data_IF_175102252576
#
_entry.id   IF_175102252576
#
_cell.length_a   1.000
_cell.length_b   1.000
_cell.length_c   1.000
_cell.angle_alpha   90.00
_cell.angle_beta   90.00
_cell.angle_gamma   90.00
#
_symmetry.space_group_name_H-M   'P 1'
#
loop_
_entity.id
_entity.type
_entity.pdbx_description
1 polymer ?
#
# COMPACT_ATOMS: atom_id res chain seq x y z
N UNK A 1 5.43 -1.81 8.08
CA UNK A 1 4.48 -2.97 8.53
C UNK A 1 3.18 -2.51 8.59
N UNK A 2 2.57 -2.01 7.35
CA UNK A 2 1.24 -1.35 7.41
C UNK A 2 0.12 -0.98 7.80
N UNK A 3 1.30 -0.64 8.96
CA UNK A 3 0.61 0.26 9.80
C UNK A 3 0.28 2.24 9.45
N UNK A 4 -0.48 2.74 10.09
CA UNK A 4 -0.82 3.89 9.78
C UNK A 4 0.13 4.86 9.85
N UNK A 5 0.69 5.71 8.98
CA UNK A 5 1.74 6.89 9.13
C UNK A 5 0.77 8.17 10.12
N UNK A 6 1.03 8.74 11.04
CA UNK A 6 0.48 10.17 11.54
C UNK A 6 0.39 10.92 10.45
N UNK A 7 -1.14 11.34 10.58
CA UNK A 7 -2.00 12.27 9.47
C UNK A 7 -1.72 13.83 9.97
N UNK A 8 -1.05 14.28 9.35
CA UNK A 8 -0.46 16.19 9.85
C UNK A 8 -1.78 16.55 10.13
N UNK A 9 -2.76 16.42 9.66
CA UNK A 9 -4.10 17.06 9.57
C UNK A 9 -5.03 16.46 10.99
N UNK A 10 -4.74 15.18 11.17
CA UNK A 10 -5.73 14.34 12.46
C UNK A 10 -4.76 13.58 12.97
N UNK A 11 -4.01 14.29 13.77
CA UNK A 11 -2.91 13.44 14.55
C UNK A 11 -2.96 12.65 15.35
N UNK A 12 -3.19 11.62 16.05
CA UNK A 12 -3.73 10.71 17.00
C UNK A 12 -5.05 10.20 16.75
N UNK A 13 -5.44 9.38 15.11
CA UNK A 13 -6.79 9.72 14.41
C UNK A 13 -6.90 8.34 13.69
N UNK A 14 -5.19 7.80 14.27
CA UNK A 14 -4.66 6.46 13.33
C UNK A 14 -5.73 5.19 13.85
N UNK A 15 -6.26 4.65 12.92
CA UNK A 15 -6.39 3.07 13.17
C UNK A 15 -6.27 2.46 14.90
N UNK A 16 -5.05 2.03 14.98
CA UNK A 16 -4.50 1.29 15.92
C UNK A 16 -4.36 2.36 17.63
N UNK A 17 -4.12 3.97 17.24
CA UNK A 17 -4.37 4.50 18.24
C UNK A 17 -5.79 4.30 19.07
N UNK A 18 -6.84 4.65 18.03
CA UNK A 18 -8.36 4.37 18.20
C UNK A 18 -8.57 3.39 19.03
N UNK A 19 -8.32 2.12 18.61
CA UNK A 19 -8.33 1.06 18.65
C UNK A 19 -8.06 0.53 20.30
N UNK A 20 -6.62 1.14 20.36
CA UNK A 20 -5.82 0.81 21.85
C UNK A 20 -6.52 1.68 22.79
N UNK A 21 -7.10 3.15 22.41
CA UNK A 21 -8.00 4.10 23.04
C UNK A 21 -9.49 3.10 23.64
N UNK A 22 -10.05 2.59 22.89
CA UNK A 22 -11.20 1.44 23.09
C UNK A 22 -11.40 0.72 23.93
N UNK A 23 -10.29 -0.35 23.14
CA UNK A 23 -10.01 -1.61 24.02
C UNK A 23 -9.48 -2.12 25.03
N UNK A 24 -8.21 -0.85 25.22
CA UNK A 24 -6.76 -1.12 25.69
C UNK A 24 -6.28 -2.11 25.54
N UNK A 25 -5.94 -2.58 24.48
CA UNK A 25 -5.14 -2.82 23.23
C UNK A 25 -4.74 -3.02 22.35
N UNK A 26 -3.77 -3.11 21.31
CA UNK A 26 -3.54 -2.79 20.27
C UNK A 26 -4.61 -3.63 19.53
N UNK A 27 -4.64 -3.67 17.98
CA UNK A 27 -5.35 -4.52 17.23
C UNK A 27 -4.44 -5.63 16.84
N UNK A 28 -5.45 -7.10 16.99
CA UNK A 28 -4.41 -8.00 16.23
C UNK A 28 -5.29 -8.77 15.78
N UNK A 29 -4.68 -9.93 15.19
CA UNK A 29 -5.35 -11.20 14.75
C UNK A 29 -5.59 -10.94 13.36
N UNK A 30 -6.37 -11.85 12.63
CA UNK A 30 -6.35 -12.32 11.20
C UNK A 30 -6.84 -11.02 10.34
N UNK A 31 -8.14 -10.70 10.92
CA UNK A 31 -9.07 -9.42 10.22
C UNK A 31 -8.11 -8.09 10.24
N UNK A 32 -7.08 -7.93 11.21
CA UNK A 32 -5.75 -7.09 11.44
C UNK A 32 -4.93 -7.23 10.74
N UNK A 33 -4.60 -8.28 10.22
CA UNK A 33 -3.69 -8.46 8.81
C UNK A 33 -4.44 -8.84 7.96
N UNK A 34 -5.71 -8.65 7.19
CA UNK A 34 -5.90 -8.39 6.27
C UNK A 34 -6.27 -7.45 5.91
N UNK A 35 -6.76 -6.29 6.80
CA UNK A 35 -6.71 -5.01 7.20
C UNK A 35 -5.69 -4.20 6.55
N UNK A 36 -4.27 -4.43 7.18
CA UNK A 36 -2.68 -4.19 7.05
C UNK A 36 -2.62 -4.60 5.19
N UNK A 37 -3.47 -5.66 5.14
CA UNK A 37 -3.00 -6.28 3.62
C UNK A 37 -3.32 -5.07 2.33
N UNK A 38 -4.23 -4.67 2.47
CA UNK A 38 -5.54 -4.13 1.51
C UNK A 38 -4.83 -2.50 1.88
N UNK A 39 -4.60 -2.25 3.21
CA UNK A 39 -4.48 -0.85 3.46
C UNK A 39 -2.98 -0.48 2.78
N UNK A 40 -1.87 -1.37 2.99
CA UNK A 40 -0.28 -1.43 2.11
C UNK A 40 -0.58 -1.07 0.97
N UNK A 41 -1.22 -2.34 0.01
CA UNK A 41 -1.32 -2.41 -1.19
C UNK A 41 -2.20 -1.34 -1.81
N UNK A 42 -3.07 -0.55 -1.16
CA UNK A 42 -3.75 0.83 -1.70
C UNK A 42 -2.66 1.69 -1.43
N UNK A 43 -2.28 1.91 -0.14
CA UNK A 43 -1.29 3.37 -0.32
C UNK A 43 -0.06 3.22 -1.03
N UNK A 44 0.88 1.69 -0.92
CA UNK A 44 2.05 1.63 -1.95
C UNK A 44 1.75 1.84 -3.18
N UNK A 45 0.47 1.67 -3.79
CA UNK A 45 0.58 1.19 -5.21
C UNK A 45 -0.25 2.19 -5.79
N UNK A 46 -0.97 3.05 -5.18
CA UNK A 46 -2.34 3.70 -5.74
C UNK A 46 -1.75 4.60 -6.77
N UNK A 47 -0.65 5.10 -6.71
CA UNK A 47 -0.05 5.88 -7.81
C UNK A 47 1.45 5.70 -8.23
N UNK A 48 1.32 4.37 -8.30
CA UNK A 48 2.51 3.88 -8.90
C UNK A 48 2.35 4.01 -10.82
N UNK A 49 3.83 4.28 -11.09
CA UNK A 49 4.00 4.30 -12.51
C UNK A 49 4.47 2.58 -12.89
N UNK A 50 3.98 1.84 -13.81
CA UNK A 50 4.47 0.81 -14.04
C UNK A 50 5.27 0.66 -15.40
N UNK A 51 6.08 0.22 -16.08
CA UNK A 51 6.87 -0.09 -17.27
C UNK A 51 6.82 -1.60 -17.32
N UNK A 52 7.27 -2.13 -18.46
CA UNK A 52 7.44 -3.47 -18.64
C UNK A 52 8.97 -3.91 -18.58
N UNK A 53 9.32 -4.96 -17.71
CA UNK A 53 10.69 -5.13 -17.69
C UNK A 53 11.78 -5.04 -19.00
N UNK A 54 10.75 -5.25 -20.19
CA UNK A 54 11.92 -5.36 -21.15
C UNK A 54 12.27 -3.90 -21.92
N UNK A 55 11.42 -2.72 -21.25
CA UNK A 55 11.13 -1.52 -21.71
C UNK A 55 12.61 -0.78 -21.94
N UNK A 56 13.16 -0.70 -22.76
CA UNK A 56 14.51 -0.13 -23.22
C UNK A 56 14.79 0.97 -23.06
N UNK A 57 13.90 1.79 -22.70
CA UNK A 57 13.42 3.17 -22.01
C UNK A 57 13.21 3.16 -20.26
N UNK A 58 13.05 2.38 -19.63
CA UNK A 58 12.82 2.23 -18.12
C UNK A 58 13.79 2.97 -17.52
N UNK A 59 15.32 2.81 -17.67
CA UNK A 59 16.49 3.67 -16.77
C UNK A 59 16.07 4.67 -17.54
N UNK A 60 16.15 5.70 -18.24
CA UNK A 60 15.61 6.73 -19.17
C UNK A 60 14.61 7.49 -18.16
N UNK A 61 13.74 6.76 -17.80
CA UNK A 61 12.10 7.36 -17.28
C UNK A 61 12.81 7.16 -16.00
N UNK A 62 12.77 6.51 -15.14
CA UNK A 62 13.73 6.57 -14.14
C UNK A 62 15.12 7.28 -13.65
N UNK A 63 15.63 8.04 -14.34
CA UNK A 63 16.11 8.63 -14.50
C UNK A 63 15.66 10.46 -14.72
N UNK A 64 14.58 10.31 -15.40
CA UNK A 64 13.76 11.76 -15.33
C UNK A 64 12.98 11.81 -14.38
N UNK A 65 12.65 11.18 -13.66
CA UNK A 65 11.76 10.97 -12.51
C UNK A 65 12.61 11.52 -11.34
N UNK A 66 13.76 10.46 -10.89
CA UNK A 66 14.97 11.16 -10.29
C UNK A 66 14.97 12.66 -10.20
N UNK A 67 15.23 13.28 -11.25
CA UNK A 67 15.33 14.87 -11.84
C UNK A 67 14.64 15.47 -11.45
N UNK A 68 13.15 15.25 -11.38
CA UNK A 68 11.99 15.94 -11.43
C UNK A 68 11.74 15.78 -9.44
N UNK A 69 12.12 14.62 -8.39
CA UNK A 69 11.98 14.17 -7.17
C UNK A 69 13.37 15.19 -6.92
N UNK A 70 14.16 15.20 -7.07
CA UNK A 70 15.54 15.88 -6.71
C UNK A 70 15.08 17.92 -7.09
N UNK A 71 14.06 17.70 -7.82
CA UNK A 71 14.05 19.36 -8.13
C UNK A 71 12.95 19.84 -7.18
N UNK A 72 13.35 20.82 -6.68
CA UNK A 72 12.52 21.72 -5.32
C UNK A 72 11.62 22.22 -6.09
N UNK A 73 11.56 22.94 -7.23
CA UNK A 73 11.05 23.58 -7.49
C UNK A 73 9.53 22.69 -8.11
N UNK A 74 9.88 21.84 -9.09
CA UNK A 74 8.82 20.65 -8.96
C UNK A 74 8.17 20.03 -8.22
N UNK A 75 9.15 19.75 -7.07
CA UNK A 75 7.86 19.23 -5.90
C UNK A 75 7.15 19.70 -5.21
N UNK A 76 7.61 21.49 -5.11
CA UNK A 76 6.82 22.27 -4.85
C UNK A 76 5.40 21.99 -5.48
N UNK A 77 5.59 22.68 -6.73
CA UNK A 77 4.16 22.27 -7.29
C UNK A 77 3.74 20.74 -7.28
N UNK A 78 4.49 19.72 -7.05
CA UNK A 78 3.96 18.40 -7.18
C UNK A 78 3.30 18.17 -5.51
N UNK A 79 3.64 18.98 -4.66
CA UNK A 79 2.80 18.91 -3.17
C UNK A 79 1.59 19.45 -2.90
N UNK A 80 1.67 20.52 -3.92
CA UNK A 80 0.65 21.46 -3.98
C UNK A 80 -0.91 20.67 -4.67
N UNK A 81 -0.40 19.92 -5.74
CA UNK A 81 -1.01 19.74 -6.59
C UNK A 81 -1.85 18.27 -6.19
N UNK A 82 -0.98 17.13 -5.81
CA UNK A 82 -0.74 15.64 -5.36
C UNK A 82 -0.92 15.09 -4.00
N UNK A 83 -0.28 16.11 -2.74
CA UNK A 83 0.28 15.92 -2.33
C UNK A 83 1.58 15.31 -1.75
N UNK A 84 2.43 15.52 -0.25
CA UNK A 84 3.42 15.53 -0.07
C UNK A 84 3.55 13.94 0.14
N UNK A 85 4.23 13.35 -0.82
CA UNK A 85 4.51 11.50 -0.73
C UNK A 85 5.70 11.35 -1.07
N UNK A 86 6.67 10.75 -0.25
CA UNK A 86 7.84 9.74 -0.78
C UNK A 86 7.70 9.18 -1.81
N UNK A 87 9.14 9.51 -2.73
CA UNK A 87 9.17 8.98 -4.52
C UNK A 87 9.80 7.80 -3.97
N UNK A 88 9.54 6.94 -3.94
CA UNK A 88 10.40 5.29 -4.97
C UNK A 88 10.93 5.42 -5.87
N UNK A 89 11.86 5.23 -6.25
CA UNK A 89 11.77 5.20 -7.43
C UNK A 89 12.97 3.74 -7.83
N UNK A 90 13.16 2.85 -8.83
CA UNK A 90 14.05 1.76 -9.30
C UNK A 90 13.96 0.43 -7.83
N UNK A 91 15.12 0.69 -7.83
CA UNK A 91 15.15 -0.77 -6.79
C UNK A 91 14.76 0.02 -5.57
N UNK A 92 14.64 0.77 -4.91
CA UNK A 92 14.00 1.31 -3.87
C UNK A 92 12.36 1.12 -3.87
N UNK A 93 11.69 1.09 -4.72
CA UNK A 93 10.30 0.84 -5.26
C UNK A 93 10.20 -0.25 -5.85
N UNK A 94 10.78 -1.20 -5.76
CA UNK A 94 10.97 -2.69 -6.13
C UNK A 94 11.49 -3.63 -4.84
N UNK A 95 12.16 -3.12 -4.12
CA UNK A 95 12.07 -3.31 -2.36
C UNK A 95 11.35 -3.24 -1.66
N UNK A 96 10.48 -1.88 -1.92
CA UNK A 96 9.22 -1.45 -1.53
C UNK A 96 7.77 -2.63 -1.87
N UNK A 97 8.21 -2.98 -2.86
CA UNK A 97 6.90 -3.79 -3.96
C UNK A 97 6.90 -5.25 -3.33
N UNK A 98 8.33 -5.62 -3.12
CA UNK A 98 8.71 -6.99 -2.16
C UNK A 98 8.14 -7.07 -0.78
N UNK A 99 8.80 -6.01 -0.43
CA UNK A 99 7.88 -6.22 1.61
C UNK A 99 6.55 -6.38 1.52
N UNK A 100 5.36 -5.13 0.26
CA UNK A 100 4.23 -5.37 0.31
C UNK A 100 3.94 -6.97 0.02
N UNK A 101 4.70 -7.72 -0.39
CA UNK A 101 4.14 -8.94 -1.22
C UNK A 101 4.31 -9.97 -0.07
N UNK A 102 5.19 -9.74 1.04
CA UNK A 102 5.50 -10.37 2.40
C UNK A 102 3.48 -10.47 3.52
N UNK A 103 3.51 -9.36 2.93
CA UNK A 103 1.70 -9.03 3.91
C UNK A 103 0.82 -10.36 3.55
N UNK A 104 0.95 -10.88 1.59
CA UNK A 104 0.22 -12.00 1.16
C UNK A 104 0.35 -13.23 2.09
N UNK A 105 -0.23 -13.87 2.53
CA UNK A 105 -0.52 -14.94 3.72
C UNK A 105 -1.74 -15.55 3.41
N UNK A 106 -2.10 -17.34 3.10
CA UNK A 106 -3.20 -17.81 2.57
C UNK A 106 -4.51 -17.27 4.29
N UNK A 107 -3.43 -16.87 4.99
CA UNK A 107 -4.91 -16.85 6.28
C UNK A 107 -5.59 -14.96 6.16
N UNK A 108 -4.47 -14.16 5.42
CA UNK A 108 -4.86 -12.79 5.13
C UNK A 108 -5.76 -12.92 4.26
N UNK A 109 -5.85 -13.84 2.40
CA UNK A 109 -5.90 -13.80 1.63
C UNK A 109 -7.62 -14.60 2.23
N UNK A 110 -7.50 -15.38 2.58
CA UNK A 110 -9.03 -16.54 3.40
C UNK A 110 -9.49 -15.60 4.10
N UNK A 111 -8.94 -14.58 5.13
CA UNK A 111 -10.19 -13.63 5.58
C UNK A 111 -10.90 -12.63 4.95
N UNK A 112 -9.84 -11.97 3.64
CA UNK A 112 -10.33 -11.25 2.95
C UNK A 112 -11.94 -11.99 1.92
N UNK A 113 -11.69 -12.92 1.85
CA UNK A 113 -12.50 -14.02 0.83
C UNK A 113 -14.03 -13.96 1.90
N UNK A 114 -13.23 -14.17 3.30
CA UNK A 114 -14.55 -14.33 4.40
C UNK A 114 -15.73 -13.31 4.56
N UNK A 115 -14.91 -11.76 5.11
CA UNK A 115 -14.98 -10.74 4.97
C UNK A 115 -16.04 -9.96 3.53
N UNK A 116 -15.43 -10.58 2.21
CA UNK A 116 -16.23 -9.92 1.28
C UNK A 116 -17.63 -10.79 1.14
N UNK A 117 -17.19 -11.82 1.28
CA UNK A 117 -19.03 -12.74 1.32
C UNK A 117 -20.11 -12.60 2.71
N UNK A 118 -18.64 -12.34 4.02
CA UNK A 118 -20.39 -11.62 4.74
C UNK A 118 -20.67 -10.44 5.17
N UNK A 119 -19.92 -9.31 4.49
CA UNK A 119 -19.91 -8.09 4.85
C UNK A 119 -20.54 -7.49 3.56
N UNK A 120 -20.02 -8.30 2.47
CA UNK A 120 -20.52 -7.61 1.09
C UNK A 120 -21.64 -8.07 0.58
N UNK A 121 -21.88 -9.13 0.90
CA UNK A 121 -22.71 -10.40 -0.10
C UNK A 121 -22.35 -10.60 -1.53
N UNK A 122 -21.17 -10.64 -1.60
CA UNK A 122 -20.43 -11.11 -2.78
C UNK A 122 -19.93 -12.66 -2.65
N UNK A 123 -20.78 -13.16 -3.52
CA UNK A 123 -19.48 -14.45 -3.56
C UNK A 123 -18.74 -13.88 -4.18
N UNK A 124 -17.56 -14.75 -3.97
CA UNK A 124 -16.37 -14.32 -4.32
C UNK A 124 -15.94 -14.26 -5.59
N UNK A 125 -15.37 -13.35 -6.30
CA UNK A 125 -14.79 -13.00 -7.46
C UNK A 125 -13.26 -13.88 -7.44
N UNK A 126 -12.36 -14.26 -6.18
CA UNK A 126 -11.50 -14.71 -6.00
C UNK A 126 -11.47 -16.51 -6.13
N UNK A 127 -11.40 -16.75 -7.23
CA UNK A 127 -11.21 -18.36 -7.53
C UNK A 127 -9.81 -18.31 -6.95
N UNK A 128 -10.13 -19.59 -6.00
CA UNK A 128 -8.99 -19.78 -5.10
C UNK A 128 -7.52 -20.83 -6.04
N UNK A 129 -8.38 -20.87 -7.28
CA UNK A 129 -7.28 -21.41 -8.48
C UNK A 129 -6.03 -20.85 -8.49
N UNK A 130 -6.59 -19.56 -8.37
CA UNK A 130 -4.96 -18.59 -9.13
C UNK A 130 -3.81 -18.80 -7.79
N UNK A 131 -3.86 -19.73 -6.62
CA UNK A 131 -2.99 -19.49 -5.59
C UNK A 131 -1.97 -20.83 -5.43
N UNK A 132 -2.12 -21.47 -6.83
CA UNK A 132 -1.84 -22.80 -7.05
C UNK A 132 -0.79 -23.03 -8.32
N UNK A 133 -0.36 -22.19 -8.32
CA UNK A 133 0.40 -22.05 -10.38
C UNK A 133 1.40 -21.07 -9.83
#
# INVERSE_FOLDING_TARGET
>A
DGSHADDANYPGMQLEILYEQRWGEAPSGDFYDAYKLVKSFRDGLQKAMWVSKDNPNAEVLQNALRQVANSEESMAVIREKVGDYEWLIGTDAEEHFQTLKTLITEDSLQTLVTVNRQALGLDSVYKTELIND
#
